data_IF_885100679204
#
_entry.id   IF_885100679204
#
_cell.length_a   1.000
_cell.length_b   1.000
_cell.length_c   1.000
_cell.angle_alpha   90.00
_cell.angle_beta   90.00
_cell.angle_gamma   90.00
#
_symmetry.space_group_name_H-M   'P 1'
#
loop_
_entity.id
_entity.type
_entity.pdbx_description
1 polymer ?
#
# COMPACT_ATOMS: atom_id res chain seq x y z
N UNK A 1 18.01 61.11 -8.49
CA UNK A 1 18.31 59.74 -7.98
C UNK A 1 17.84 58.51 -8.39
N UNK A 2 18.97 57.58 -9.31
CA UNK A 2 19.30 56.67 -9.69
C UNK A 2 20.37 56.31 -9.03
N UNK A 3 20.41 55.29 -7.97
CA UNK A 3 22.12 54.66 -7.73
C UNK A 3 22.11 52.96 -7.43
N UNK A 4 21.66 52.21 -7.91
CA UNK A 4 21.82 50.90 -8.28
C UNK A 4 23.46 49.98 -8.12
N UNK A 5 23.87 49.67 -6.74
CA UNK A 5 25.13 49.01 -6.42
C UNK A 5 25.27 47.19 -7.04
N UNK A 6 26.48 47.33 -7.75
CA UNK A 6 26.81 45.88 -7.92
C UNK A 6 27.68 45.97 -6.89
N UNK A 7 27.61 44.24 -6.29
CA UNK A 7 28.83 43.75 -5.37
C UNK A 7 29.06 42.38 -6.52
N UNK A 8 29.92 42.07 -6.07
CA UNK A 8 31.16 41.42 -6.61
C UNK A 8 31.59 40.10 -5.78
N UNK A 9 31.25 38.85 -5.94
CA UNK A 9 31.75 37.98 -5.26
C UNK A 9 33.53 37.74 -5.53
N UNK A 10 33.81 37.13 -3.92
CA UNK A 10 35.36 36.24 -3.99
C UNK A 10 35.53 35.53 -2.35
N UNK A 11 35.19 34.61 -2.21
CA UNK A 11 36.23 32.98 -2.49
C UNK A 11 37.06 33.02 -2.27
N UNK A 12 37.03 32.01 -1.40
CA UNK A 12 38.58 31.45 -0.66
C UNK A 12 39.29 31.58 0.37
N UNK A 13 39.03 30.60 1.48
CA UNK A 13 39.77 28.95 1.19
C UNK A 13 39.96 28.12 2.49
N UNK A 14 39.70 26.86 2.23
CA UNK A 14 40.69 25.66 3.23
C UNK A 14 40.57 25.20 4.35
N UNK A 15 40.42 23.80 4.53
CA UNK A 15 41.57 22.89 4.33
C UNK A 15 40.96 21.91 5.27
N UNK A 16 41.12 20.86 4.60
CA UNK A 16 41.76 19.32 5.01
C UNK A 16 40.98 18.38 5.98
N UNK A 17 41.21 17.07 5.74
CA UNK A 17 41.24 15.87 6.86
C UNK A 17 40.94 14.56 5.83
N UNK A 18 41.93 13.46 5.55
CA UNK A 18 41.80 12.43 5.14
C UNK A 18 41.41 11.96 6.39
N UNK A 19 40.74 10.35 6.39
CA UNK A 19 41.29 9.49 7.03
C UNK A 19 40.37 8.10 6.58
N UNK A 20 41.09 7.22 6.55
CA UNK A 20 40.48 5.88 6.15
C UNK A 20 40.67 4.66 6.73
N UNK A 21 39.76 4.35 7.25
CA UNK A 21 39.71 3.18 8.38
C UNK A 21 38.58 1.66 6.94
N UNK A 22 39.62 0.46 6.92
CA UNK A 22 39.03 -0.68 6.11
C UNK A 22 39.12 -1.61 8.05
N UNK A 23 38.40 -2.02 7.65
CA UNK A 23 37.91 -3.42 8.43
C UNK A 23 36.48 -4.16 8.89
N UNK A 24 36.13 -5.04 8.32
CA UNK A 24 36.39 -6.60 7.93
C UNK A 24 35.15 -7.48 7.91
N UNK A 25 35.28 -8.29 7.27
CA UNK A 25 34.13 -8.98 6.65
C UNK A 25 34.27 -10.64 7.28
N UNK A 26 34.08 -11.39 8.24
CA UNK A 26 34.18 -12.72 8.08
C UNK A 26 32.88 -13.27 7.68
N UNK A 27 33.32 -14.48 6.73
CA UNK A 27 32.21 -15.87 6.26
C UNK A 27 32.32 -16.58 6.95
N UNK A 28 31.38 -17.10 7.01
CA UNK A 28 30.75 -18.56 7.82
C UNK A 28 31.68 -19.94 7.61
N UNK A 29 32.29 -20.60 8.48
CA UNK A 29 32.45 -21.96 8.50
C UNK A 29 31.62 -23.01 8.27
N UNK A 30 32.47 -23.71 7.24
CA UNK A 30 31.61 -25.07 6.53
C UNK A 30 32.45 -26.44 7.53
N UNK A 31 31.61 -27.32 7.63
CA UNK A 31 31.45 -28.50 8.05
C UNK A 31 30.47 -29.50 8.04
N UNK A 32 30.74 -30.55 6.84
CA UNK A 32 31.21 -32.17 7.00
C UNK A 32 30.18 -33.06 7.63
N UNK A 33 29.08 -33.43 6.68
CA UNK A 33 29.04 -34.49 6.19
C UNK A 33 28.60 -35.82 7.10
N UNK A 34 27.80 -36.60 6.94
CA UNK A 34 27.67 -38.37 6.67
C UNK A 34 26.51 -38.19 6.40
N UNK A 35 26.26 -39.46 5.38
CA UNK A 35 25.61 -40.53 5.51
C UNK A 35 25.57 -41.51 5.50
N UNK A 36 24.28 -42.49 6.04
CA UNK A 36 24.25 -43.94 5.69
C UNK A 36 23.42 -44.50 4.82
N UNK A 37 23.71 -45.85 4.60
CA UNK A 37 23.34 -46.31 3.47
C UNK A 37 22.75 -47.54 3.58
N UNK A 38 21.35 -47.75 2.50
CA UNK A 38 20.68 -49.11 2.19
C UNK A 38 20.59 -50.04 3.34
N UNK A 39 19.03 -50.44 3.42
CA UNK A 39 18.70 -52.03 2.93
C UNK A 39 17.50 -52.31 2.59
N UNK A 40 17.68 -53.14 1.82
CA UNK A 40 16.33 -53.82 0.72
C UNK A 40 15.81 -54.93 1.40
N UNK A 41 14.53 -55.14 1.63
CA UNK A 41 14.09 -56.48 1.70
C UNK A 41 12.58 -56.50 1.23
N UNK A 42 12.16 -57.67 -0.24
CA UNK A 42 11.45 -58.14 -0.77
C UNK A 42 10.34 -59.10 -0.02
N UNK A 43 9.11 -59.43 -0.09
CA UNK A 43 8.10 -60.97 -0.09
C UNK A 43 6.99 -60.56 0.08
N UNK A 44 5.65 -60.60 -1.12
CA UNK A 44 5.21 -61.47 -1.72
C UNK A 44 3.65 -61.94 -0.41
N UNK A 45 2.40 -61.56 -1.11
CA UNK A 45 1.09 -62.63 -1.39
C UNK A 45 0.81 -62.95 -0.08
N UNK A 46 -0.75 -63.08 0.24
CA UNK A 46 -1.70 -63.33 -0.48
C UNK A 46 -2.91 -62.32 0.10
N UNK A 47 -3.49 -62.08 -1.30
CA UNK A 47 -4.83 -61.90 -1.90
C UNK A 47 -6.19 -62.42 -0.89
N UNK A 48 -7.09 -62.04 -0.97
CA UNK A 48 -8.57 -61.89 -1.17
C UNK A 48 -9.63 -60.88 -1.30
N UNK A 49 -10.35 -61.05 -2.38
CA UNK A 49 -11.64 -60.04 -2.36
C UNK A 49 -11.76 -58.77 -2.86
N UNK A 50 -11.69 -59.41 -4.09
CA UNK A 50 -12.25 -57.75 -5.41
C UNK A 50 -13.99 -58.10 -5.16
N UNK A 51 -14.22 -56.53 -4.49
CA UNK A 51 -15.76 -56.38 -4.67
C UNK A 51 -16.09 -55.06 -5.85
N UNK A 52 -15.94 -55.23 -7.17
CA UNK A 52 -16.61 -54.01 -8.11
C UNK A 52 -17.96 -53.27 -7.75
N UNK A 53 -17.43 -52.41 -7.54
CA UNK A 53 -18.74 -50.99 -7.16
C UNK A 53 -19.03 -50.41 -8.32
N UNK A 54 -19.72 -50.12 -9.29
CA UNK A 54 -19.71 -49.51 -10.67
C UNK A 54 -19.91 -48.25 -10.26
N UNK A 55 -18.92 -47.60 -11.75
CA UNK A 55 -18.09 -46.38 -11.58
C UNK A 55 -19.54 -45.11 -11.21
N UNK A 56 -19.91 -44.90 -10.64
CA UNK A 56 -20.74 -43.54 -10.67
C UNK A 56 -19.91 -42.28 -10.84
N UNK A 57 -20.05 -42.05 -12.53
CA UNK A 57 -19.48 -40.81 -12.59
C UNK A 57 -19.95 -39.60 -11.94
N UNK A 58 -18.37 -39.29 -10.95
CA UNK A 58 -19.06 -37.42 -10.15
C UNK A 58 -18.96 -36.77 -11.03
N UNK A 59 -20.37 -36.23 -12.03
CA UNK A 59 -19.81 -34.97 -12.28
C UNK A 59 -19.90 -34.15 -11.40
N UNK A 60 -18.69 -33.50 -11.06
CA UNK A 60 -17.94 -32.21 -10.76
C UNK A 60 -18.58 -31.06 -11.35
N UNK A 61 -19.99 -30.64 -10.24
CA UNK A 61 -20.43 -29.36 -10.77
C UNK A 61 -19.17 -28.57 -9.94
N UNK A 62 -18.54 -27.71 -10.86
CA UNK A 62 -18.01 -27.21 -10.11
C UNK A 62 -18.24 -25.56 -9.92
N UNK A 63 -18.84 -26.17 -8.51
CA UNK A 63 -19.20 -24.79 -7.31
C UNK A 63 -18.85 -23.64 -6.94
N UNK A 64 -18.63 -22.77 -8.48
CA UNK A 64 -18.21 -21.10 -8.13
C UNK A 64 -18.26 -21.02 -6.63
N UNK A 65 -17.29 -20.50 -6.01
CA UNK A 65 -17.77 -20.07 -4.72
C UNK A 65 -18.48 -18.71 -4.35
N UNK A 66 -18.93 -18.50 -3.50
CA UNK A 66 -20.48 -17.59 -3.19
C UNK A 66 -19.92 -15.89 -3.94
N UNK A 67 -20.26 -15.46 -4.91
CA UNK A 67 -19.95 -14.43 -5.33
C UNK A 67 -19.40 -13.56 -3.61
N UNK A 68 -18.83 -12.76 -3.77
CA UNK A 68 -18.08 -10.73 -3.17
C UNK A 68 -19.34 -10.82 -1.77
N UNK A 69 -19.78 -10.92 -0.62
CA UNK A 69 -20.38 -10.46 0.48
C UNK A 69 -20.19 -9.19 0.39
N UNK A 70 -19.41 -8.10 -0.33
CA UNK A 70 -19.51 -7.02 -0.28
C UNK A 70 -20.32 -6.19 -1.16
N UNK A 71 -21.08 -5.22 -0.34
CA UNK A 71 -22.39 -4.16 -1.18
C UNK A 71 -21.58 -2.84 -2.00
N UNK A 72 -20.14 -3.21 -2.06
CA UNK A 72 -19.72 -1.63 -2.95
C UNK A 72 -18.53 -2.95 -3.88
N UNK A 73 -17.73 -1.71 -4.41
CA UNK A 73 -16.65 -2.44 -5.51
C UNK A 73 -15.71 -2.26 -4.84
N UNK A 74 -14.46 -2.93 -5.23
CA UNK A 74 -13.55 -3.37 -4.14
C UNK A 74 -12.75 -1.71 -4.30
N UNK A 75 -12.07 -1.44 -3.49
CA UNK A 75 -11.11 0.16 -2.88
C UNK A 75 -9.66 -0.84 -2.70
N UNK A 76 -8.67 -0.20 -3.53
CA UNK A 76 -6.93 -0.56 -2.83
C UNK A 76 -6.45 1.11 -2.33
N UNK A 77 -5.08 0.26 -1.67
CA UNK A 77 -4.70 1.47 -0.64
C UNK A 77 -2.98 1.02 -1.21
N UNK A 78 -2.45 2.08 -1.38
CA UNK A 78 -0.96 1.66 -1.36
C UNK A 78 -0.16 2.64 -0.67
N UNK A 79 0.93 2.48 -0.28
CA UNK A 79 2.21 3.01 0.84
C UNK A 79 3.70 3.12 -0.92
N UNK A 80 3.44 4.83 -0.84
CA UNK A 80 4.92 4.66 -1.67
C UNK A 80 6.00 4.67 -1.12
N UNK A 81 6.41 4.56 0.22
CA UNK A 81 7.98 3.85 0.94
C UNK A 81 9.01 4.87 0.19
N UNK A 82 9.86 4.23 -0.02
CA UNK A 82 10.90 4.40 -0.83
C UNK A 82 11.29 3.62 -2.43
N UNK A 83 10.14 3.39 -2.61
CA UNK A 83 9.56 2.90 -3.57
C UNK A 83 10.06 3.32 -4.96
N UNK A 84 10.52 3.18 -6.26
CA UNK A 84 10.73 3.78 -7.21
C UNK A 84 8.96 4.18 -8.28
N UNK A 85 9.04 5.15 -8.61
CA UNK A 85 7.74 4.95 -9.47
C UNK A 85 6.89 3.97 -10.22
N UNK A 86 8.39 3.78 -11.03
CA UNK A 86 7.88 2.35 -12.26
C UNK A 86 7.55 0.86 -11.27
N UNK A 87 8.04 0.83 -10.10
CA UNK A 87 7.58 -0.31 -9.06
C UNK A 87 5.72 0.01 -8.50
N UNK A 88 5.86 1.55 -8.22
CA UNK A 88 4.65 1.80 -7.77
C UNK A 88 3.51 1.73 -8.67
N UNK A 89 3.58 1.67 -10.58
CA UNK A 89 2.76 1.48 -11.48
C UNK A 89 2.64 -0.05 -11.59
N UNK A 90 3.34 -0.64 -11.56
CA UNK A 90 3.32 -2.08 -11.71
C UNK A 90 2.86 -2.56 -10.68
N UNK A 91 2.72 -2.40 -9.53
CA UNK A 91 1.97 -2.70 -8.36
C UNK A 91 0.37 -2.24 -8.88
N UNK A 92 -0.02 -1.06 -9.32
CA UNK A 92 -0.78 -0.47 -9.39
C UNK A 92 -1.43 -0.89 -11.17
N UNK A 93 -1.21 -1.40 -11.48
CA UNK A 93 -1.22 -1.84 -13.29
C UNK A 93 -2.07 -3.43 -12.79
N UNK A 94 -1.24 -4.37 -12.12
CA UNK A 94 -1.36 -5.32 -11.52
C UNK A 94 -2.71 -5.43 -10.79
N UNK A 95 -3.33 -4.49 -10.46
CA UNK A 95 -4.38 -4.47 -9.56
C UNK A 95 -5.26 -3.61 -10.60
N UNK A 96 -4.91 -3.22 -11.61
CA UNK A 96 -6.03 -2.35 -12.69
C UNK A 96 -6.40 -1.20 -12.01
N UNK A 97 -5.66 -0.57 -11.39
CA UNK A 97 -5.63 0.49 -11.12
C UNK A 97 -5.90 1.97 -11.92
N UNK A 98 -6.48 2.24 -12.42
CA UNK A 98 -6.88 3.60 -13.31
C UNK A 98 -6.92 4.94 -12.71
N UNK A 99 -6.97 4.51 -11.17
CA UNK A 99 -6.63 6.18 -10.61
C UNK A 99 -6.55 6.04 -9.03
N UNK A 100 -5.31 7.11 -8.85
CA UNK A 100 -4.44 6.90 -7.86
C UNK A 100 -4.84 8.20 -7.01
N UNK A 101 -4.65 8.16 -6.01
CA UNK A 101 -5.62 9.30 -5.17
C UNK A 101 -4.56 9.39 -3.80
N UNK A 102 -4.45 10.49 -4.01
CA UNK A 102 -2.85 10.77 -2.98
C UNK A 102 -3.69 11.61 -1.95
N UNK A 103 -3.42 10.82 -0.62
CA UNK A 103 -4.00 11.60 0.80
C UNK A 103 -3.22 11.70 1.54
N UNK A 104 -1.94 12.64 1.12
CA UNK A 104 -0.75 13.39 2.09
C UNK A 104 -1.25 14.64 1.96
N UNK A 105 -1.21 14.76 3.43
CA UNK A 105 -1.76 16.33 4.12
C UNK A 105 -0.81 17.32 2.84
N UNK A 106 0.38 17.00 3.26
CA UNK A 106 1.88 17.98 2.17
C UNK A 106 2.43 16.40 1.34
N UNK A 107 2.07 16.19 -0.09
CA UNK A 107 2.36 15.68 -1.06
C UNK A 107 3.94 15.97 -1.12
N UNK A 108 4.69 16.35 -0.46
CA UNK A 108 6.27 16.49 -0.69
C UNK A 108 7.63 16.19 -0.02
N UNK A 109 8.28 16.12 -0.44
CA UNK A 109 9.55 15.10 0.17
C UNK A 109 10.97 14.90 -0.81
N UNK A 110 11.99 15.49 0.34
CA UNK A 110 13.39 15.93 -0.75
C UNK A 110 13.84 14.46 -0.90
N UNK A 111 13.57 13.10 0.20
CA UNK A 111 14.17 12.52 -0.11
C UNK A 111 13.52 11.06 -1.26
N UNK A 112 12.17 11.20 -1.32
CA UNK A 112 11.37 10.74 -2.59
C UNK A 112 10.90 11.79 -3.44
N UNK A 113 11.04 12.40 -4.09
CA UNK A 113 10.69 13.86 -5.06
C UNK A 113 9.79 13.65 -5.83
N UNK A 114 10.11 12.09 -6.39
CA UNK A 114 9.08 11.12 -7.33
C UNK A 114 8.10 11.48 -7.14
N UNK A 115 7.48 11.53 -5.63
CA UNK A 115 6.16 11.39 -5.51
C UNK A 115 5.79 13.19 -5.11
N UNK A 116 6.11 13.79 -5.27
CA UNK A 116 5.72 15.23 -4.92
C UNK A 116 4.68 15.44 -5.99
N UNK A 117 3.26 16.35 -5.40
CA UNK A 117 2.18 16.49 -6.45
C UNK A 117 2.92 17.30 -7.55
N UNK A 118 3.54 18.10 -7.73
CA UNK A 118 3.65 18.71 -8.85
C UNK A 118 4.43 17.73 -9.82
N UNK A 119 5.60 16.38 -9.48
CA UNK A 119 6.17 15.43 -10.50
C UNK A 119 5.30 14.46 -10.68
N UNK A 120 3.86 14.85 -9.84
CA UNK A 120 2.83 13.14 -10.18
C UNK A 120 2.29 13.44 -11.44
N UNK A 121 1.43 14.77 -11.11
CA UNK A 121 0.89 15.47 -11.60
C UNK A 121 1.15 15.54 -13.13
N UNK A 122 2.65 15.43 -13.33
CA UNK A 122 2.83 16.37 -14.81
C UNK A 122 3.28 14.79 -15.74
N UNK A 123 3.65 13.76 -14.73
CA UNK A 123 4.54 12.42 -14.61
C UNK A 123 3.88 11.79 -16.39
N UNK A 124 5.01 11.36 -17.29
CA UNK A 124 4.78 10.98 -18.27
C UNK A 124 4.64 9.23 -17.98
N UNK A 125 4.97 8.57 -17.09
CA UNK A 125 4.80 7.62 -16.87
C UNK A 125 3.58 7.40 -16.30
N UNK A 126 2.70 8.05 -15.14
CA UNK A 126 1.70 7.66 -15.09
C UNK A 126 0.35 7.89 -16.11
N UNK A 127 0.82 8.75 -17.17
CA UNK A 127 -0.21 8.88 -18.19
C UNK A 127 -0.21 7.28 -18.71
N UNK A 128 1.11 7.43 -19.43
CA UNK A 128 1.66 6.26 -20.42
C UNK A 128 0.84 4.43 -19.65
N UNK A 129 0.70 4.78 -18.38
CA UNK A 129 0.28 3.88 -17.67
C UNK A 129 -1.12 3.60 -17.48
N UNK A 130 -1.83 5.00 -17.81
CA UNK A 130 -3.67 5.30 -18.15
C UNK A 130 -3.93 5.44 -16.53
N UNK A 131 -2.94 5.91 -15.75
CA UNK A 131 -3.45 6.37 -14.22
C UNK A 131 -3.74 7.95 -14.12
N UNK A 132 -4.79 8.30 -13.70
CA UNK A 132 -4.96 9.69 -13.05
C UNK A 132 -4.82 9.73 -11.57
N UNK A 133 -3.93 11.05 -12.02
CA UNK A 133 -3.35 11.42 -10.31
C UNK A 133 -4.36 12.12 -9.66
N UNK A 134 -5.10 12.16 -8.33
CA UNK A 134 -6.03 13.39 -7.98
C UNK A 134 -5.64 13.40 -6.36
N UNK A 135 -5.34 14.58 -5.94
CA UNK A 135 -4.96 14.97 -4.63
C UNK A 135 -6.36 15.14 -4.07
N UNK A 136 -6.40 14.60 -2.66
CA UNK A 136 -7.57 14.93 -1.81
C UNK A 136 -6.81 14.74 -0.11
N UNK A 137 -5.85 15.44 -0.35
CA UNK A 137 -4.90 15.78 0.86
C UNK A 137 -5.52 16.77 2.07
N UNK A 138 -6.67 17.74 1.29
CA UNK A 138 -7.33 18.75 1.89
C UNK A 138 -8.20 18.45 3.01
N UNK A 139 -8.62 17.12 2.39
CA UNK A 139 -10.33 16.44 3.11
C UNK A 139 -9.62 15.06 3.55
N UNK A 140 -9.01 14.53 2.94
CA UNK A 140 -8.51 13.11 3.88
C UNK A 140 -7.00 13.01 4.45
N UNK A 141 -6.35 13.98 4.61
CA UNK A 141 -4.84 13.97 4.69
C UNK A 141 -4.58 13.88 6.49
N UNK A 142 -3.66 12.87 6.47
CA UNK A 142 -3.42 12.13 7.96
C UNK A 142 -2.73 13.16 9.17
N UNK A 143 -1.87 14.31 8.52
CA UNK A 143 -1.51 15.26 9.38
C UNK A 143 -2.64 16.42 9.68
N UNK A 144 -2.68 16.01 11.05
CA UNK A 144 -3.60 17.07 12.04
C UNK A 144 -3.22 17.52 13.34
N UNK A 145 -3.60 18.77 13.33
CA UNK A 145 -3.39 19.48 15.04
C UNK A 145 -3.76 18.57 15.95
N UNK A 146 -3.92 19.41 17.23
CA UNK A 146 -4.77 18.50 18.42
C UNK A 146 -5.82 19.29 18.74
N UNK A 147 -6.27 20.34 17.91
CA UNK A 147 -7.12 21.11 18.30
C UNK A 147 -8.64 20.44 17.39
N UNK A 148 -8.69 18.99 17.25
CA UNK A 148 -10.00 18.31 16.18
C UNK A 148 -10.75 17.95 17.48
N UNK A 149 -11.72 18.20 16.68
CA UNK A 149 -13.40 17.89 17.48
C UNK A 149 -13.36 16.41 17.95
N UNK A 150 -13.68 16.43 19.32
CA UNK A 150 -13.92 14.90 20.17
C UNK A 150 -12.83 13.89 20.00
N UNK A 151 -11.26 15.16 20.26
CA UNK A 151 -10.29 14.21 20.74
C UNK A 151 -10.27 13.69 21.49
N UNK A 152 -10.42 14.23 22.98
CA UNK A 152 -10.79 13.35 24.19
C UNK A 152 -11.95 12.25 24.51
N UNK A 153 -12.83 11.90 23.45
CA UNK A 153 -13.21 10.75 23.34
C UNK A 153 -12.17 9.61 23.13
N UNK A 154 -11.44 9.81 21.68
CA UNK A 154 -10.09 8.71 21.60
C UNK A 154 -9.32 8.01 22.73
N UNK A 155 -9.87 7.98 23.31
CA UNK A 155 -8.51 8.08 24.60
C UNK A 155 -7.95 6.74 24.62
N UNK A 156 -8.81 5.38 24.02
CA UNK A 156 -8.21 4.15 24.03
C UNK A 156 -7.17 4.20 22.74
N UNK A 157 -6.97 5.48 21.50
CA UNK A 157 -5.82 5.34 20.74
C UNK A 157 -4.72 6.20 21.39
N UNK A 158 -3.64 5.17 21.74
CA UNK A 158 -2.89 6.14 22.57
C UNK A 158 -1.77 6.83 21.74
N UNK A 159 -1.87 6.65 20.42
CA UNK A 159 -0.55 7.42 19.00
C UNK A 159 -1.19 8.47 19.08
N UNK A 160 -0.76 10.15 19.44
CA UNK A 160 -1.51 11.16 19.54
C UNK A 160 -2.09 11.92 18.02
N UNK A 161 -0.89 10.99 16.80
CA UNK A 161 -1.49 11.53 15.57
C UNK A 161 -2.64 10.82 14.99
N UNK A 162 -2.97 9.62 15.29
CA UNK A 162 -4.10 8.39 15.02
C UNK A 162 -5.13 8.94 16.12
N UNK A 163 -4.91 9.81 17.30
CA UNK A 163 -5.94 10.65 18.21
C UNK A 163 -6.57 11.73 17.16
N UNK A 164 -5.67 12.49 17.04
CA UNK A 164 -5.97 14.25 16.42
C UNK A 164 -6.63 13.65 14.54
N UNK A 165 -6.30 12.34 14.50
CA UNK A 165 -7.04 11.56 12.92
C UNK A 165 -8.82 11.49 13.27
N UNK A 166 -8.67 10.59 14.15
CA UNK A 166 -9.85 10.21 15.03
C UNK A 166 -11.38 11.13 14.94
N UNK A 167 -10.60 12.31 15.59
CA UNK A 167 -11.46 13.61 15.87
C UNK A 167 -11.77 14.29 14.54
N UNK A 168 -10.55 14.34 13.71
CA UNK A 168 -10.72 15.03 12.74
C UNK A 168 -11.84 14.28 11.42
N UNK A 169 -12.09 12.89 11.29
CA UNK A 169 -12.77 11.95 11.24
C UNK A 169 -14.43 12.17 11.41
N UNK A 170 -14.69 13.17 12.96
CA UNK A 170 -16.33 13.59 12.88
C UNK A 170 -16.31 14.68 12.37
N UNK A 171 -15.68 15.44 11.20
CA UNK A 171 -16.02 16.70 11.11
C UNK A 171 -16.54 16.70 9.25
N UNK A 172 -17.19 17.69 8.78
CA UNK A 172 -17.87 17.85 7.77
C UNK A 172 -16.69 17.48 6.47
N UNK A 173 -15.80 17.97 6.42
CA UNK A 173 -14.49 18.16 5.56
C UNK A 173 -14.08 16.75 5.19
N UNK A 174 -13.60 15.91 6.34
CA UNK A 174 -13.59 14.29 6.05
C UNK A 174 -14.73 13.65 5.47
N UNK A 175 -16.34 13.75 5.47
CA UNK A 175 -17.36 13.12 5.62
C UNK A 175 -17.87 13.27 3.84
N UNK A 176 -17.46 15.27 3.88
CA UNK A 176 -17.50 15.10 1.73
C UNK A 176 -16.19 14.54 0.90
N UNK A 177 -15.08 14.66 1.81
CA UNK A 177 -13.72 13.97 1.42
C UNK A 177 -13.77 12.22 0.69
N UNK A 178 -15.16 11.80 1.74
CA UNK A 178 -15.20 9.94 1.64
C UNK A 178 -16.04 10.03 0.64
N UNK A 179 -17.34 10.83 0.57
CA UNK A 179 -18.36 10.82 -0.15
C UNK A 179 -17.56 11.27 -1.50
N UNK A 180 -16.96 12.22 -1.95
CA UNK A 180 -16.09 12.10 -2.69
C UNK A 180 -15.31 10.81 -3.41
N UNK A 181 -14.37 10.35 -2.33
CA UNK A 181 -13.98 9.54 -2.75
C UNK A 181 -15.01 7.84 -3.52
N UNK A 182 -15.48 7.83 -2.68
CA UNK A 182 -16.74 6.65 -2.56
C UNK A 182 -17.30 7.28 -4.40
N UNK A 183 -17.55 8.20 -4.65
CA UNK A 183 -18.58 8.94 -5.91
C UNK A 183 -17.30 8.49 -6.90
N UNK A 184 -15.96 8.61 -7.00
CA UNK A 184 -15.11 8.25 -7.81
C UNK A 184 -14.86 7.02 -8.14
N UNK A 185 -15.17 5.91 -7.13
CA UNK A 185 -15.31 4.23 -7.48
C UNK A 185 -16.58 3.98 -7.77
N UNK A 186 -16.88 4.89 -8.29
CA UNK A 186 -19.27 4.47 -8.85
C UNK A 186 -19.04 5.00 -9.91
N UNK A 187 -18.18 5.62 -10.55
CA UNK A 187 -18.12 6.28 -11.65
C UNK A 187 -17.78 5.37 -12.71
N UNK A 188 -18.46 5.31 -14.20
CA UNK A 188 -18.46 4.26 -14.75
C UNK A 188 -17.28 5.23 -15.87
N UNK A 189 -16.02 5.06 -16.61
CA UNK A 189 -15.13 5.10 -17.50
C UNK A 189 -15.02 4.88 -18.68
N UNK A 190 -15.61 5.34 -19.51
CA UNK A 190 -15.71 5.20 -20.74
C UNK A 190 -14.65 4.53 -21.66
N UNK A 191 -13.49 4.25 -20.80
CA UNK A 191 -12.62 3.14 -21.88
C UNK A 191 -11.99 2.33 -20.77
N UNK A 192 -12.70 1.31 -20.23
CA UNK A 192 -12.71 0.41 -18.63
C UNK A 192 -11.98 0.95 -17.38
N UNK A 193 -12.30 0.12 -16.30
CA UNK A 193 -11.55 0.41 -14.87
C UNK A 193 -12.20 1.64 -14.48
N UNK A 194 -12.87 1.15 -12.99
CA UNK A 194 -12.56 2.45 -12.42
C UNK A 194 -12.20 2.28 -11.04
N UNK A 195 -11.22 0.95 -10.81
CA UNK A 195 -10.26 0.58 -9.97
C UNK A 195 -9.27 2.18 -9.06
N UNK A 196 -9.66 2.59 -7.74
CA UNK A 196 -8.97 3.30 -7.26
C UNK A 196 -8.26 2.79 -6.19
N UNK A 197 -6.68 3.28 -5.95
CA UNK A 197 -5.95 3.34 -4.80
C UNK A 197 -6.16 4.66 -4.00
N UNK A 198 -5.70 4.34 -3.13
CA UNK A 198 -5.48 5.87 -2.05
C UNK A 198 -4.28 5.62 -1.62
N UNK A 199 -3.35 6.35 -1.99
CA UNK A 199 -1.49 6.49 -1.42
C UNK A 199 -1.35 7.31 -0.27
N UNK A 200 -0.79 6.79 0.43
CA UNK A 200 0.45 7.81 1.88
C UNK A 200 1.86 7.37 1.42
N UNK A 201 2.52 8.15 1.98
CA UNK A 201 3.86 7.95 2.03
C UNK A 201 4.39 6.27 3.39
N UNK A 202 3.73 6.05 3.66
CA UNK A 202 3.83 4.78 4.69
C UNK A 202 3.78 3.41 3.92
N UNK A 203 4.76 2.50 3.60
CA UNK A 203 4.93 1.04 3.48
C UNK A 203 3.85 0.34 4.05
N UNK A 204 3.60 0.33 5.53
CA UNK A 204 2.56 -0.45 6.09
C UNK A 204 1.32 0.53 6.50
N UNK A 205 0.27 -0.27 6.31
CA UNK A 205 -0.81 0.23 6.12
C UNK A 205 -1.44 0.74 7.30
N UNK A 206 -1.45 -0.20 8.12
CA UNK A 206 -1.47 -0.41 9.63
C UNK A 206 -0.61 1.27 10.46
N UNK A 207 0.15 1.10 10.04
CA UNK A 207 1.00 2.47 10.51
C UNK A 207 0.97 3.81 10.47
N UNK A 208 -0.08 3.73 9.25
CA UNK A 208 -0.35 5.22 8.94
C UNK A 208 -2.04 5.60 8.57
N UNK A 209 -2.31 7.05 8.23
CA UNK A 209 -4.01 7.27 8.55
C UNK A 209 -4.65 6.79 7.59
N UNK A 210 -4.28 5.72 6.59
CA UNK A 210 -4.98 5.26 5.48
C UNK A 210 -5.80 3.76 6.05
N UNK A 211 -5.03 3.54 6.86
CA UNK A 211 -5.57 2.40 7.99
C UNK A 211 -7.37 2.80 8.11
N UNK A 212 -7.23 4.14 8.95
CA UNK A 212 -8.40 4.38 9.50
C UNK A 212 -9.74 5.07 8.39
N UNK A 213 -8.94 5.62 7.40
CA UNK A 213 -9.66 5.53 6.22
C UNK A 213 -10.47 4.48 5.90
N UNK A 214 -9.54 3.10 5.40
CA UNK A 214 -9.99 1.55 4.71
C UNK A 214 -10.50 0.91 6.16
N UNK A 215 -11.13 1.34 7.27
CA UNK A 215 -11.89 0.97 8.67
C UNK A 215 -13.14 1.53 8.26
N UNK A 216 -12.93 2.74 7.68
CA UNK A 216 -14.30 3.83 7.58
C UNK A 216 -15.26 3.46 6.15
N UNK A 217 -14.40 3.26 5.71
CA UNK A 217 -14.79 1.97 4.27
C UNK A 217 -15.22 0.73 4.11
N UNK A 218 -14.68 -0.02 5.04
CA UNK A 218 -15.27 -1.27 5.57
C UNK A 218 -16.29 -1.58 6.43
N UNK A 219 -16.33 -0.59 7.03
CA UNK A 219 -17.43 -0.30 8.05
C UNK A 219 -18.55 -0.42 7.01
N UNK A 220 -18.70 0.92 6.02
CA UNK A 220 -19.72 1.15 5.07
C UNK A 220 -19.78 -0.14 4.20
N UNK A 221 -19.45 -1.15 4.11
CA UNK A 221 -19.47 -2.56 3.49
C UNK A 221 -18.98 -2.52 1.93
N UNK A 222 -17.78 -1.80 2.11
CA UNK A 222 -16.30 -1.96 1.16
C UNK A 222 -15.72 -2.66 1.24
N UNK A 223 -14.84 -3.51 -0.17
CA UNK A 223 -13.94 -4.50 -0.39
C UNK A 223 -12.21 -3.23 -0.03
N UNK A 224 -11.58 -3.15 1.22
CA UNK A 224 -10.38 -2.54 1.09
C UNK A 224 -9.25 -3.52 0.87
N UNK A 225 -8.68 -2.98 0.29
CA UNK A 225 -7.02 -4.02 0.26
C UNK A 225 -6.11 -3.36 -0.15
N UNK A 226 -4.82 -3.34 0.41
CA UNK A 226 -3.83 -3.05 0.18
C UNK A 226 -2.33 -3.66 -0.79
N UNK A 227 -1.80 -2.91 -1.25
CA UNK A 227 -0.61 -3.48 -2.32
C UNK A 227 0.53 -3.16 -1.85
N UNK A 228 1.11 -4.18 -2.60
CA UNK A 228 2.74 -4.03 -2.17
C UNK A 228 2.97 -4.06 -0.92
N UNK A 229 2.38 -5.14 0.46
CA UNK A 229 2.69 -5.61 1.81
C UNK A 229 3.30 -7.35 1.42
N UNK A 230 2.77 -7.66 0.47
CA UNK A 230 3.63 -9.07 0.40
C UNK A 230 3.31 -9.62 -1.37
N UNK A 231 4.73 -10.17 -1.41
CA UNK A 231 4.61 -10.85 -3.08
C UNK A 231 3.32 -11.36 -3.37
N UNK A 232 2.78 -10.98 -4.67
CA UNK A 232 1.72 -11.40 -5.39
C UNK A 232 0.40 -10.66 -4.97
N UNK A 233 -0.41 -11.32 -4.09
CA UNK A 233 -1.94 -10.59 -4.18
C UNK A 233 -1.98 -9.79 -3.44
N UNK A 234 -3.04 -8.59 -3.40
CA UNK A 234 -3.09 -7.71 -2.45
C UNK A 234 -3.93 -8.04 -0.67
N UNK A 235 -3.80 -7.57 0.11
CA UNK A 235 -4.03 -7.93 1.18
C UNK A 235 -4.91 -7.67 1.75
N UNK A 236 -6.42 -8.00 2.48
CA UNK A 236 -7.56 -7.56 2.40
C UNK A 236 -7.60 -6.73 4.21
N UNK A 237 -8.23 -5.74 4.21
CA UNK A 237 -8.13 -4.77 5.05
C UNK A 237 -8.66 -5.51 6.00
N UNK A 238 -8.12 -5.60 7.45
CA UNK A 238 -8.68 -5.95 8.72
C UNK A 238 -9.22 -4.60 9.76
N UNK A 239 -9.89 -4.60 10.16
CA UNK A 239 -10.28 -3.59 11.13
C UNK A 239 -9.74 -3.63 12.13
N UNK A 240 -9.20 -2.00 12.87
CA UNK A 240 -8.67 -2.31 14.08
C UNK A 240 -9.22 -2.19 15.13
N UNK A 241 -9.18 -3.69 15.75
CA UNK A 241 -9.21 -4.02 16.76
C UNK A 241 -8.15 -3.32 18.30
N UNK A 242 -9.37 -2.04 18.56
CA UNK A 242 -8.55 -0.97 19.29
C UNK A 242 -9.79 -0.99 20.73
#
# INVERSE_FOLDING_TARGET
MVSTRASSKRKRSSSTGDDQNVADNPQPKRRGEDAPTRLNKSQTIESHGEVVLPAQKKTTTSTRPPSSTFSHPIIFTIGHGTRTLSTLIDLLQSAQVTRLVDVRSIPKSYTNPQFNHDDLVTSTELKAANIEYIWYGVKLGGRRNAQQPNVEQHTAIRVTAFRNYAGYMSTQNFRDGLEELKALCKRPQSRGGHLVAIMCSETLWWRCHRRMIADALVVEGWDAQHLGIKKGEPMKHVLWDI
#
